data_IF_092978678736
#
_entry.id   IF_092978678736
#
_cell.length_a   1.000
_cell.length_b   1.000
_cell.length_c   1.000
_cell.angle_alpha   90.00
_cell.angle_beta   90.00
_cell.angle_gamma   90.00
#
_symmetry.space_group_name_H-M   'P 1'
#
loop_
_entity.id
_entity.type
_entity.pdbx_description
1 polymer ?
#
# COMPACT_ATOMS: atom_id res chain seq x y z
N UNK A 1 52.05 -5.88 6.38
CA UNK A 1 52.18 -7.28 5.97
C UNK A 1 50.75 -7.91 6.69
N UNK A 2 49.63 -8.07 5.65
CA UNK A 2 48.67 -8.55 5.59
C UNK A 2 48.60 -9.78 6.38
N UNK A 3 48.08 -10.38 6.83
CA UNK A 3 47.55 -11.96 7.76
C UNK A 3 46.73 -12.75 6.87
N UNK A 4 46.72 -13.39 5.75
CA UNK A 4 46.18 -14.41 5.34
C UNK A 4 45.79 -15.05 6.36
N UNK A 5 44.36 -15.12 6.90
CA UNK A 5 44.09 -15.89 7.63
C UNK A 5 43.25 -17.46 6.55
N UNK A 6 44.32 -18.01 6.49
CA UNK A 6 43.99 -19.45 5.89
C UNK A 6 42.94 -20.25 6.52
N UNK A 7 41.64 -20.04 5.90
CA UNK A 7 40.52 -20.74 6.27
C UNK A 7 41.32 -22.27 6.41
N UNK A 8 41.70 -23.21 7.50
CA UNK A 8 42.16 -24.42 7.90
C UNK A 8 41.06 -25.25 7.26
N UNK A 9 41.17 -25.95 6.15
CA UNK A 9 40.16 -26.86 5.82
C UNK A 9 40.36 -27.94 6.53
N UNK A 10 39.54 -28.05 7.94
CA UNK A 10 39.33 -29.25 8.91
C UNK A 10 38.44 -30.37 7.92
N UNK A 11 38.94 -31.54 7.92
CA UNK A 11 38.09 -32.54 7.24
C UNK A 11 38.13 -33.00 8.24
N UNK A 12 36.73 -33.21 8.28
CA UNK A 12 36.43 -34.32 9.48
C UNK A 12 35.92 -35.66 9.25
N UNK A 13 36.63 -36.49 9.88
CA UNK A 13 36.73 -37.80 9.77
C UNK A 13 35.38 -38.91 9.73
N UNK A 14 35.31 -39.74 8.56
CA UNK A 14 34.01 -40.59 7.92
C UNK A 14 33.34 -41.03 8.78
N UNK A 15 33.78 -41.35 10.07
CA UNK A 15 33.05 -42.11 10.78
C UNK A 15 32.32 -41.00 11.78
N UNK A 16 33.33 -39.72 12.40
CA UNK A 16 31.84 -38.64 13.17
C UNK A 16 31.21 -38.14 11.77
N UNK A 17 31.61 -38.22 10.50
CA UNK A 17 30.43 -37.54 10.11
C UNK A 17 28.85 -38.83 10.16
N UNK A 18 29.24 -40.14 9.76
CA UNK A 18 28.09 -40.61 10.11
C UNK A 18 27.25 -41.02 11.55
N UNK A 19 28.13 -40.53 12.47
CA UNK A 19 27.47 -40.71 14.27
C UNK A 19 26.81 -38.73 14.50
N UNK A 20 27.21 -38.19 13.90
CA UNK A 20 26.72 -36.62 13.65
C UNK A 20 25.30 -36.66 13.18
N UNK A 21 25.33 -37.15 11.54
CA UNK A 21 24.16 -37.68 10.67
C UNK A 21 23.20 -38.41 11.18
N UNK A 22 23.17 -39.32 12.11
CA UNK A 22 22.67 -40.25 12.85
C UNK A 22 22.29 -39.77 13.93
N UNK A 23 23.41 -39.08 14.74
CA UNK A 23 22.36 -38.26 16.02
C UNK A 23 21.47 -37.14 15.81
N UNK A 24 21.91 -36.21 15.01
CA UNK A 24 20.61 -35.40 14.32
C UNK A 24 19.38 -35.99 13.90
N UNK A 25 18.94 -36.93 13.05
CA UNK A 25 18.58 -37.75 12.96
C UNK A 25 17.80 -37.95 14.00
N UNK A 26 18.14 -38.59 14.99
CA UNK A 26 17.37 -39.17 16.16
C UNK A 26 17.02 -38.27 17.03
N UNK A 27 17.96 -37.11 16.97
CA UNK A 27 17.36 -35.74 17.35
C UNK A 27 16.03 -35.18 16.81
N UNK A 28 15.76 -35.03 15.86
CA UNK A 28 14.94 -34.88 15.24
C UNK A 28 13.62 -35.98 15.55
N UNK A 29 13.52 -37.31 15.72
CA UNK A 29 12.96 -38.02 16.07
C UNK A 29 12.07 -37.87 17.15
N UNK A 30 13.03 -37.23 18.14
CA UNK A 30 12.74 -37.27 19.45
C UNK A 30 12.27 -35.97 20.10
N UNK A 31 12.22 -34.70 18.62
CA UNK A 31 11.69 -33.58 18.49
C UNK A 31 12.92 -32.82 19.84
N UNK A 32 13.92 -33.28 19.77
CA UNK A 32 14.88 -32.20 20.33
C UNK A 32 15.71 -31.37 19.32
N UNK A 33 15.00 -30.44 19.11
CA UNK A 33 15.48 -29.27 17.76
C UNK A 33 17.01 -28.70 18.11
N UNK A 34 16.80 -27.98 19.28
CA UNK A 34 18.41 -27.07 19.48
C UNK A 34 19.73 -28.13 18.74
N UNK A 35 19.55 -29.64 19.59
CA UNK A 35 20.61 -30.78 19.39
C UNK A 35 20.65 -31.16 17.87
N UNK A 36 19.31 -31.41 17.43
CA UNK A 36 19.19 -31.59 15.87
C UNK A 36 20.10 -30.99 15.14
N UNK A 37 19.53 -28.95 15.70
CA UNK A 37 19.98 -28.25 14.92
C UNK A 37 21.70 -28.16 15.13
N UNK A 38 21.76 -27.67 16.25
CA UNK A 38 23.20 -27.74 16.18
C UNK A 38 24.37 -28.84 15.62
N UNK A 39 23.91 -30.13 15.36
CA UNK A 39 24.43 -31.21 14.78
C UNK A 39 24.70 -31.07 13.21
N UNK A 40 23.49 -30.37 12.99
CA UNK A 40 23.66 -29.41 11.07
C UNK A 40 24.28 -28.92 11.02
N UNK A 41 24.31 -27.91 12.13
CA UNK A 41 25.03 -26.61 11.86
C UNK A 41 26.77 -27.17 11.84
N UNK A 42 27.16 -28.16 12.65
CA UNK A 42 28.21 -28.69 12.73
C UNK A 42 28.34 -29.42 11.66
N UNK A 43 27.81 -29.77 11.07
CA UNK A 43 28.15 -30.67 9.72
C UNK A 43 27.92 -29.62 8.87
N UNK A 44 27.27 -29.24 8.50
CA UNK A 44 27.43 -27.82 7.15
C UNK A 44 28.59 -26.54 8.08
N UNK A 45 29.30 -26.85 8.55
CA UNK A 45 30.55 -26.26 9.08
C UNK A 45 32.03 -26.66 8.65
N UNK A 46 31.73 -28.01 8.26
CA UNK A 46 32.54 -29.19 7.81
C UNK A 46 32.37 -29.20 6.20
N UNK A 47 31.42 -28.33 5.32
CA UNK A 47 30.97 -28.53 3.96
C UNK A 47 30.20 -29.73 3.65
N UNK A 48 29.47 -30.45 4.85
CA UNK A 48 28.89 -31.38 4.72
C UNK A 48 27.47 -31.10 4.44
N UNK A 49 27.17 -30.68 2.79
CA UNK A 49 25.96 -30.38 2.67
C UNK A 49 25.75 -31.62 1.69
N UNK A 50 23.47 -31.91 1.89
CA UNK A 50 23.34 -32.65 1.38
C UNK A 50 21.64 -32.30 1.79
N UNK A 51 20.84 -32.70 0.59
CA UNK A 51 19.44 -32.59 0.75
C UNK A 51 18.70 -32.05 2.07
N UNK A 52 19.00 -33.78 2.80
CA UNK A 52 18.32 -34.32 3.83
C UNK A 52 18.98 -33.40 5.27
N UNK A 53 20.24 -33.03 5.25
CA UNK A 53 20.84 -32.23 6.25
C UNK A 53 20.38 -30.77 6.73
N UNK A 54 20.17 -29.95 4.76
CA UNK A 54 19.23 -29.02 4.62
C UNK A 54 17.52 -29.25 5.35
N UNK A 55 16.70 -30.07 4.80
CA UNK A 55 15.77 -29.97 5.12
C UNK A 55 15.49 -30.37 6.65
N UNK A 56 16.59 -31.13 7.04
CA UNK A 56 16.44 -31.16 8.52
C UNK A 56 16.56 -29.64 9.37
N UNK A 57 17.44 -28.84 9.07
CA UNK A 57 17.83 -27.74 9.64
C UNK A 57 16.71 -26.90 9.51
N UNK A 58 16.17 -27.05 8.26
CA UNK A 58 14.83 -25.70 8.01
C UNK A 58 14.02 -26.46 9.01
N UNK A 59 13.66 -27.84 8.97
CA UNK A 59 12.29 -28.48 10.24
C UNK A 59 13.14 -27.88 11.52
N UNK A 60 14.19 -28.23 12.01
CA UNK A 60 14.61 -27.56 13.13
C UNK A 60 14.41 -25.90 13.17
N UNK A 61 14.42 -24.98 12.57
CA UNK A 61 14.18 -23.42 12.38
C UNK A 61 12.80 -23.12 12.59
N UNK A 62 11.97 -23.92 12.40
CA UNK A 62 10.49 -23.81 11.67
C UNK A 62 9.83 -24.15 13.77
N UNK A 63 10.79 -25.35 13.84
CA UNK A 63 10.10 -26.00 15.33
C UNK A 63 10.42 -25.29 15.78
N UNK A 64 11.23 -24.49 16.06
CA UNK A 64 11.98 -23.53 16.86
C UNK A 64 11.36 -21.56 16.78
N UNK A 65 10.86 -21.78 15.76
CA UNK A 65 10.26 -20.67 15.86
C UNK A 65 11.25 -19.36 14.91
N UNK A 66 12.23 -20.01 14.49
CA UNK A 66 13.41 -18.98 13.67
C UNK A 66 12.83 -18.65 12.34
N UNK A 67 11.56 -18.42 12.35
CA UNK A 67 11.14 -18.61 10.51
C UNK A 67 12.35 -17.44 9.75
N UNK A 68 12.59 -16.26 10.65
CA UNK A 68 13.16 -15.47 9.46
C UNK A 68 14.80 -15.89 8.62
N UNK A 69 15.20 -16.83 9.57
CA UNK A 69 16.44 -17.66 8.51
C UNK A 69 16.03 -18.74 8.04
N UNK A 70 15.13 -19.71 7.83
CA UNK A 70 14.22 -20.22 7.74
C UNK A 70 14.14 -20.15 6.64
N UNK A 71 13.74 -18.57 6.27
CA UNK A 71 13.12 -17.85 4.88
C UNK A 71 14.17 -17.66 4.15
N UNK A 72 15.19 -16.96 4.58
CA UNK A 72 16.51 -16.67 3.91
C UNK A 72 16.96 -18.33 3.48
N UNK A 73 17.43 -18.51 4.28
CA UNK A 73 17.73 -20.17 3.85
C UNK A 73 16.80 -20.75 2.31
N UNK A 74 15.84 -20.49 2.60
CA UNK A 74 14.84 -21.26 1.25
C UNK A 74 14.98 -20.08 0.29
N UNK A 75 14.98 -18.81 0.53
CA UNK A 75 15.41 -18.02 -1.03
C UNK A 75 16.77 -18.12 -1.45
N UNK A 76 17.61 -18.41 -0.65
CA UNK A 76 18.73 -18.85 -1.37
C UNK A 76 18.63 -20.15 -2.06
N UNK A 77 18.16 -21.03 -1.43
CA UNK A 77 17.94 -22.43 -2.27
C UNK A 77 17.02 -22.52 -3.60
N UNK A 78 16.14 -21.35 -3.95
CA UNK A 78 15.35 -20.93 -4.41
C UNK A 78 15.91 -20.49 -5.89
N UNK A 79 16.75 -20.04 -5.50
CA UNK A 79 17.77 -19.35 -6.83
C UNK A 79 18.27 -20.61 -7.51
N UNK A 80 18.84 -21.66 -7.41
CA UNK A 80 19.25 -22.93 -8.20
C UNK A 80 18.05 -24.00 -8.10
N UNK A 81 17.61 -24.23 -9.56
CA UNK A 81 16.18 -25.25 -9.81
C UNK A 81 16.85 -26.76 -9.53
N UNK A 82 17.51 -27.03 -8.77
CA UNK A 82 18.27 -28.39 -8.66
C UNK A 82 16.90 -29.65 -8.45
N UNK A 83 17.25 -30.94 -8.76
CA UNK A 83 16.73 -32.33 -8.32
C UNK A 83 15.37 -32.13 -7.47
N UNK A 84 15.49 -31.26 -6.07
CA UNK A 84 15.01 -30.81 -4.95
C UNK A 84 14.40 -29.76 -4.96
N UNK A 85 14.21 -28.81 -5.29
CA UNK A 85 13.74 -27.51 -6.07
C UNK A 85 12.39 -27.04 -5.48
N UNK A 86 11.06 -28.45 -5.66
CA UNK A 86 9.83 -28.28 -5.23
C UNK A 86 9.76 -28.76 -3.92
N UNK A 87 10.78 -29.53 -3.15
CA UNK A 87 10.83 -29.77 -1.75
C UNK A 87 11.26 -28.35 -0.62
N UNK A 88 11.84 -27.48 -1.33
CA UNK A 88 12.20 -26.01 -1.02
C UNK A 88 11.23 -25.52 -0.95
N UNK A 89 10.29 -25.59 -2.39
CA UNK A 89 9.39 -24.55 -2.87
C UNK A 89 7.91 -24.55 -2.02
N UNK A 90 7.77 -26.38 -1.33
CA UNK A 90 6.83 -26.22 -0.62
C UNK A 90 7.52 -26.21 1.11
N UNK A 91 8.15 -25.92 1.56
CA UNK A 91 8.81 -25.58 2.97
C UNK A 91 8.77 -24.03 3.00
N UNK A 92 9.11 -22.97 1.87
CA UNK A 92 8.93 -21.55 1.93
C UNK A 92 7.39 -21.42 1.75
N UNK A 93 6.40 -22.31 0.39
CA UNK A 93 5.44 -21.65 1.22
C UNK A 93 4.74 -22.22 2.56
N UNK A 94 5.13 -22.97 3.28
CA UNK A 94 4.59 -23.16 4.48
C UNK A 94 5.03 -22.55 5.83
N UNK A 95 6.81 -21.43 5.08
CA UNK A 95 6.65 -20.44 6.36
C UNK A 95 6.21 -19.16 6.29
N UNK A 96 5.78 -19.30 4.74
CA UNK A 96 4.75 -17.92 4.30
C UNK A 96 3.79 -17.83 4.71
N UNK A 97 2.87 -19.25 5.11
CA UNK A 97 1.73 -19.02 5.42
C UNK A 97 1.50 -18.64 7.15
N UNK A 98 2.32 -19.51 7.82
CA UNK A 98 2.94 -19.85 9.30
C UNK A 98 2.36 -18.39 9.95
N UNK A 99 3.92 -17.72 8.80
CA UNK A 99 3.68 -16.17 8.99
C UNK A 99 2.81 -14.74 9.13
N UNK A 100 1.83 -15.59 8.02
CA UNK A 100 0.98 -14.74 7.40
C UNK A 100 1.24 -14.32 6.41
N UNK A 101 2.31 -14.63 5.44
CA UNK A 101 2.44 -13.35 4.50
C UNK A 101 1.92 -14.15 2.94
N UNK A 102 0.79 -13.95 3.22
CA UNK A 102 -0.22 -14.80 1.92
C UNK A 102 0.10 -13.89 0.53
N UNK A 103 0.25 -12.81 0.98
CA UNK A 103 0.16 -12.13 -0.73
C UNK A 103 1.05 -12.65 -1.39
N UNK A 104 2.93 -12.83 -0.53
CA UNK A 104 3.99 -13.75 -1.04
C UNK A 104 3.72 -14.79 -1.53
N UNK A 105 3.12 -15.27 -0.79
CA UNK A 105 2.64 -16.91 -0.83
C UNK A 105 1.93 -17.12 -2.15
N UNK A 106 1.20 -16.00 -2.36
CA UNK A 106 0.23 -16.17 -3.47
C UNK A 106 0.81 -15.80 -5.18
N UNK A 107 1.69 -14.95 -4.54
CA UNK A 107 2.79 -14.68 -5.87
C UNK A 107 4.11 -15.72 -6.32
N UNK A 108 4.24 -16.56 -5.27
CA UNK A 108 5.17 -17.65 -5.42
C UNK A 108 4.73 -18.95 -6.08
N UNK A 109 3.17 -18.83 -5.98
CA UNK A 109 2.46 -19.89 -6.11
C UNK A 109 2.27 -19.61 -8.05
N UNK A 110 1.81 -18.53 -8.06
CA UNK A 110 1.40 -17.72 -9.31
C UNK A 110 2.64 -18.45 -10.21
N UNK A 111 3.78 -18.12 -9.71
CA UNK A 111 5.12 -18.19 -10.65
C UNK A 111 5.73 -19.34 -10.92
N UNK A 112 5.06 -20.43 -9.67
CA UNK A 112 5.41 -21.83 -9.80
C UNK A 112 4.53 -22.22 -11.16
N UNK A 113 2.93 -21.92 -11.24
CA UNK A 113 2.15 -22.27 -11.90
C UNK A 113 2.56 -21.81 -13.17
N UNK A 114 3.19 -20.74 -13.88
CA UNK A 114 3.24 -20.01 -14.62
C UNK A 114 4.72 -20.88 -15.24
N UNK A 115 5.63 -21.56 -14.65
CA UNK A 115 6.68 -22.37 -14.83
C UNK A 115 6.65 -23.82 -15.27
N UNK A 116 5.29 -24.20 -14.78
CA UNK A 116 4.54 -25.71 -14.77
C UNK A 116 5.14 -26.67 -13.81
N UNK A 117 4.42 -26.23 -13.12
CA UNK A 117 4.69 -27.14 -11.46
C UNK A 117 3.91 -28.96 -12.00
N UNK A 118 5.21 -29.74 -11.36
CA UNK A 118 4.68 -31.11 -11.41
C UNK A 118 2.83 -31.38 -11.09
N UNK A 119 2.86 -32.61 -11.92
CA UNK A 119 1.22 -32.94 -11.86
C UNK A 119 1.08 -33.01 -9.88
N UNK A 120 1.70 -34.04 -9.84
CA UNK A 120 1.34 -34.44 -7.98
C UNK A 120 1.07 -32.98 -6.69
N UNK A 121 1.98 -31.55 -7.36
CA UNK A 121 2.02 -30.84 -6.60
C UNK A 121 1.49 -29.74 -6.84
N UNK A 122 -0.10 -29.95 -7.97
CA UNK A 122 -0.88 -28.74 -8.43
C UNK A 122 -1.79 -28.78 -7.17
N UNK A 123 -2.66 -29.83 -7.18
CA UNK A 123 -3.70 -29.98 -6.06
C UNK A 123 -3.56 -28.98 -4.56
N UNK A 124 -1.84 -29.59 -4.12
CA UNK A 124 -1.69 -28.73 -2.46
C UNK A 124 -0.96 -27.29 -3.00
N UNK A 125 -0.91 -26.56 -4.12
CA UNK A 125 -0.13 -25.42 -4.14
C UNK A 125 -1.99 -24.32 -4.59
N UNK A 126 -2.55 -25.25 -4.73
CA UNK A 126 -3.99 -24.34 -5.04
C UNK A 126 -4.32 -24.46 -3.96
N UNK A 127 -4.69 -25.75 -3.15
CA UNK A 127 -5.16 -25.81 -1.77
C UNK A 127 -4.43 -24.29 -1.00
N UNK A 128 -3.50 -24.51 -1.13
CA UNK A 128 -2.59 -23.87 -0.20
C UNK A 128 -2.97 -21.83 -0.71
N UNK A 129 -2.60 -21.89 -1.96
CA UNK A 129 -3.43 -20.67 -2.67
C UNK A 129 -4.69 -20.03 -1.99
N UNK A 130 -5.67 -21.07 -1.96
CA UNK A 130 -6.91 -20.77 -1.98
C UNK A 130 -7.29 -20.72 -0.28
N UNK A 131 -5.99 -21.18 -0.26
CA UNK A 131 -6.65 -21.33 2.10
C UNK A 131 -5.80 -19.58 2.19
N UNK A 132 -4.81 -19.18 1.53
CA UNK A 132 -3.68 -18.42 1.98
C UNK A 132 -4.85 -16.69 1.48
N UNK A 133 -5.66 -17.34 0.35
CA UNK A 133 -6.15 -15.68 -0.04
C UNK A 133 -7.65 -15.97 0.41
N UNK A 134 -8.08 -16.67 1.16
CA UNK A 134 -9.08 -16.87 2.38
C UNK A 134 -8.85 -15.92 3.88
N UNK A 135 -7.63 -16.35 4.03
CA UNK A 135 -7.45 -15.89 5.32
C UNK A 135 -6.67 -14.59 5.23
N UNK A 136 -6.15 -13.94 3.98
CA UNK A 136 -6.19 -12.60 3.58
C UNK A 136 -7.18 -12.02 3.65
N UNK A 137 -8.51 -12.81 2.90
CA UNK A 137 -9.54 -12.09 3.36
C UNK A 137 -10.06 -11.80 4.70
N UNK A 138 -9.71 -12.68 5.59
CA UNK A 138 -10.37 -12.31 7.10
C UNK A 138 -9.93 -11.52 7.35
N UNK A 139 -8.68 -11.76 7.34
CA UNK A 139 -7.60 -10.69 8.12
C UNK A 139 -7.85 -9.08 7.39
N UNK A 140 -8.19 -9.11 6.20
CA UNK A 140 -8.51 -7.21 5.54
C UNK A 140 -10.02 -7.35 6.17
N UNK A 141 -11.09 -7.87 6.32
CA UNK A 141 -11.98 -7.81 7.22
C UNK A 141 -11.65 -7.59 8.28
N UNK A 142 -11.45 -8.13 9.26
CA UNK A 142 -10.97 -8.02 10.90
C UNK A 142 -10.25 -6.57 10.61
N UNK A 143 -9.34 -6.33 10.23
CA UNK A 143 -8.02 -4.96 10.15
C UNK A 143 -9.57 -4.02 9.43
N UNK A 144 -10.34 -3.75 8.80
CA UNK A 144 -11.04 -3.01 8.09
C UNK A 144 -12.52 -2.35 9.21
N UNK A 145 -12.40 -3.39 9.89
CA UNK A 145 -13.96 -3.56 11.08
C UNK A 145 -13.15 -2.72 12.25
N UNK A 146 -12.18 -2.90 12.70
CA UNK A 146 -11.08 -2.06 13.59
C UNK A 146 -11.20 -0.22 13.35
N UNK A 147 -10.63 -0.34 12.03
CA UNK A 147 -9.94 1.19 11.40
C UNK A 147 -11.28 1.59 11.23
N UNK A 148 -12.53 0.91 10.54
CA UNK A 148 -14.12 1.53 10.76
C UNK A 148 -14.82 2.39 12.10
N UNK A 149 -14.24 1.93 13.01
CA UNK A 149 -14.41 2.16 14.72
C UNK A 149 -13.60 3.17 14.29
N UNK A 150 -12.21 3.40 14.52
CA UNK A 150 -11.47 4.31 14.78
C UNK A 150 -11.79 5.46 13.28
N UNK A 151 -12.31 5.05 12.72
CA UNK A 151 -12.03 6.32 11.71
C UNK A 151 -13.79 7.18 12.36
N UNK A 152 -15.14 6.63 12.97
CA UNK A 152 -16.21 7.13 13.45
C UNK A 152 -15.21 7.49 14.51
N UNK A 153 -14.51 7.57 15.42
CA UNK A 153 -14.17 7.88 16.58
C UNK A 153 -13.49 9.11 16.19
N UNK A 154 -12.34 8.76 15.34
CA UNK A 154 -11.63 10.51 14.70
C UNK A 154 -12.74 11.25 14.03
N UNK A 155 -13.99 10.82 13.61
CA UNK A 155 -14.64 11.99 13.20
C UNK A 155 -15.71 12.68 14.72
N UNK A 156 -15.61 11.99 15.55
CA UNK A 156 -16.06 12.40 16.45
C UNK A 156 -15.26 13.46 17.73
N UNK A 157 -14.25 13.32 17.54
CA UNK A 157 -12.79 13.50 17.85
C UNK A 157 -12.27 15.24 17.24
N UNK A 158 -12.85 14.86 15.99
CA UNK A 158 -12.24 16.01 14.96
C UNK A 158 -10.81 15.73 14.72
N UNK A 159 -10.41 14.87 14.56
CA UNK A 159 -9.00 14.47 14.46
C UNK A 159 -8.95 14.20 13.07
N UNK A 160 -8.67 15.07 12.02
CA UNK A 160 -8.99 15.18 10.82
C UNK A 160 -7.59 14.26 10.05
N UNK A 161 -6.61 14.68 10.11
CA UNK A 161 -5.49 13.87 10.05
C UNK A 161 -5.66 12.56 10.25
N UNK A 162 -6.18 12.64 11.66
CA UNK A 162 -6.58 10.62 11.80
C UNK A 162 -7.62 9.84 10.94
N UNK A 163 -8.57 10.98 10.64
CA UNK A 163 -9.54 10.47 9.62
C UNK A 163 -9.09 9.91 8.44
N UNK A 164 -8.29 10.88 7.47
CA UNK A 164 -7.56 10.76 6.20
C UNK A 164 -6.58 9.82 6.40
N UNK A 165 -5.92 9.57 7.61
CA UNK A 165 -5.00 8.63 7.65
C UNK A 165 -5.29 7.12 7.37
N UNK A 166 -6.45 7.19 8.15
CA UNK A 166 -7.34 5.88 8.36
C UNK A 166 -8.12 5.28 6.76
N UNK A 167 -8.37 6.39 6.32
CA UNK A 167 -9.64 6.23 4.89
C UNK A 167 -8.62 5.56 4.22
N UNK A 168 -7.29 6.57 3.29
CA UNK A 168 -6.27 5.76 2.93
C UNK A 168 -5.53 4.91 3.00
N UNK A 169 -5.42 4.01 4.34
CA UNK A 169 -4.92 2.79 4.88
C UNK A 169 -6.46 1.66 4.19
N UNK A 170 -7.15 2.38 4.27
CA UNK A 170 -8.34 1.58 4.28
C UNK A 170 -8.57 0.74 2.50
N UNK A 171 -8.41 2.08 1.80
CA UNK A 171 -8.17 2.40 0.12
C UNK A 171 -7.24 1.57 -0.41
N UNK A 172 -6.18 1.65 0.48
CA UNK A 172 -4.34 1.19 -0.25
C UNK A 172 -5.03 -0.42 0.42
N UNK A 173 -5.64 -0.78 1.55
CA UNK A 173 -5.76 -2.90 1.30
C UNK A 173 -6.55 -3.02 0.97
N UNK A 174 -7.34 -1.88 -0.48
CA UNK A 174 -8.70 -2.33 -1.10
C UNK A 174 -9.51 -2.99 -0.33
N UNK A 175 -10.15 -2.60 0.90
CA UNK A 175 -10.94 -3.10 1.71
C UNK A 175 -12.48 -2.33 1.44
N UNK A 176 -13.21 -3.03 1.14
CA UNK A 176 -14.53 -2.84 0.61
C UNK A 176 -15.24 -2.15 1.78
N UNK A 177 -16.23 -0.73 1.43
CA UNK A 177 -16.37 0.31 1.94
C UNK A 177 -17.71 -0.26 1.94
N UNK A 178 -17.97 -0.39 3.67
CA UNK A 178 -19.35 -0.96 4.30
C UNK A 178 -20.68 0.40 4.31
N UNK A 179 -21.67 -0.22 4.72
CA UNK A 179 -22.46 1.01 4.76
C UNK A 179 -22.80 2.43 5.98
N UNK A 180 -21.80 1.93 6.61
CA UNK A 180 -21.03 2.82 7.52
C UNK A 180 -20.77 4.23 6.84
N UNK A 181 -19.91 4.04 5.96
CA UNK A 181 -19.22 5.07 5.18
C UNK A 181 -19.78 6.03 4.05
N UNK A 182 -21.00 5.73 3.26
CA UNK A 182 -21.89 6.60 3.15
C UNK A 182 -22.39 7.90 3.42
N UNK A 183 -22.61 7.96 5.37
CA UNK A 183 -22.97 8.76 5.61
C UNK A 183 -22.37 9.21 6.12
N UNK A 184 -20.87 9.13 5.94
CA UNK A 184 -19.97 9.94 6.45
C UNK A 184 -19.91 10.94 5.86
N UNK A 185 -20.25 11.49 4.43
CA UNK A 185 -20.25 11.74 3.03
C UNK A 185 -20.77 13.05 4.13
N UNK A 186 -22.08 13.05 4.37
CA UNK A 186 -22.92 13.98 5.13
C UNK A 186 -22.87 14.30 6.29
N UNK A 187 -21.89 13.94 7.25
CA UNK A 187 -21.40 14.51 8.81
C UNK A 187 -20.54 15.22 8.67
N UNK A 188 -21.33 16.75 9.49
CA UNK A 188 -20.41 17.80 9.30
C UNK A 188 -19.26 17.77 10.01
N UNK A 189 -18.83 16.31 10.91
CA UNK A 189 -17.21 16.38 11.38
C UNK A 189 -16.19 15.74 10.46
N UNK A 190 -16.53 15.28 9.46
CA UNK A 190 -15.83 14.74 8.67
C UNK A 190 -15.33 15.71 7.38
N UNK A 191 -14.17 16.16 7.80
CA UNK A 191 -13.47 17.09 7.03
C UNK A 191 -13.57 17.07 5.65
N UNK A 192 -13.87 18.05 4.66
CA UNK A 192 -13.77 18.00 3.30
C UNK A 192 -13.06 17.11 2.67
N UNK A 193 -11.62 17.35 2.43
CA UNK A 193 -10.60 16.94 2.16
C UNK A 193 -10.41 15.09 2.55
N UNK A 194 -11.20 14.62 3.47
CA UNK A 194 -11.67 13.47 3.79
C UNK A 194 -12.83 12.97 2.86
N UNK A 195 -13.66 13.83 2.90
CA UNK A 195 -14.84 13.32 2.15
C UNK A 195 -14.35 13.14 0.86
N UNK A 196 -13.72 13.76 0.27
CA UNK A 196 -13.10 13.59 -1.01
C UNK A 196 -12.35 12.22 -1.12
N UNK A 197 -11.08 11.95 -0.30
CA UNK A 197 -10.37 10.12 -0.45
C UNK A 197 -11.95 9.10 -0.23
N UNK A 198 -12.60 9.46 0.45
CA UNK A 198 -13.50 8.59 0.84
C UNK A 198 -14.55 8.60 -0.87
N UNK A 199 -15.06 9.51 -1.41
CA UNK A 199 -15.68 9.59 -2.78
C UNK A 199 -14.42 8.82 -3.64
N UNK A 200 -13.15 8.92 -3.45
CA UNK A 200 -12.46 8.37 -4.41
C UNK A 200 -12.26 6.53 -4.10
N UNK A 201 -12.48 6.16 -3.17
CA UNK A 201 -12.71 4.75 -2.35
C UNK A 201 -13.80 4.18 -2.87
N UNK A 202 -15.25 4.87 -2.87
CA UNK A 202 -16.35 4.41 -2.94
C UNK A 202 -15.97 4.47 -5.03
N UNK A 203 -16.04 4.64 -5.38
CA UNK A 203 -15.57 4.99 -6.97
C UNK A 203 -14.46 4.07 -7.29
N UNK A 204 -13.54 3.16 -6.83
CA UNK A 204 -12.56 2.29 -7.13
C UNK A 204 -12.67 1.41 -6.50
N UNK A 205 -13.70 1.00 -5.87
CA UNK A 205 -14.57 -0.18 -4.80
C UNK A 205 -16.04 -0.73 -5.69
N UNK A 206 -15.82 0.34 -7.73
CA UNK A 206 -17.19 -0.09 -7.88
C UNK A 206 -18.34 -0.08 -7.20
N UNK A 207 -18.45 1.19 -6.21
CA UNK A 207 -20.08 1.55 -5.49
C UNK A 207 -21.02 2.16 -5.84
N UNK A 208 -22.06 1.44 -6.62
CA UNK A 208 -22.65 1.76 -7.75
C UNK A 208 -24.37 2.29 -7.26
N UNK A 209 -24.43 2.60 -5.90
CA UNK A 209 -25.64 3.39 -4.79
C UNK A 209 -25.15 4.79 -5.02
N UNK A 210 -26.35 5.54 -5.03
CA UNK A 210 -26.61 6.99 -4.67
C UNK A 210 -26.31 7.45 -3.38
N UNK A 211 -25.19 8.26 -3.02
CA UNK A 211 -24.65 8.91 -2.13
C UNK A 211 -25.08 10.39 -1.86
N UNK A 212 -25.34 10.85 -0.75
CA UNK A 212 -25.18 12.29 -0.55
C UNK A 212 -24.12 12.89 0.26
N UNK A 213 -23.56 13.73 -0.24
CA UNK A 213 -22.07 14.14 -0.31
C UNK A 213 -22.61 16.02 0.12
N UNK A 214 -22.41 16.63 1.07
CA UNK A 214 -22.21 17.45 2.21
C UNK A 214 -20.94 18.58 2.05
N UNK A 215 -20.76 19.89 1.43
CA UNK A 215 -19.68 20.44 1.51
C UNK A 215 -20.10 21.43 1.68
N UNK A 216 -19.57 22.89 2.72
CA UNK A 216 -19.42 23.94 1.96
C UNK A 216 -21.10 24.63 2.16
N UNK A 217 -21.81 23.89 2.82
CA UNK A 217 -23.59 24.38 3.12
C UNK A 217 -23.93 23.96 2.31
N UNK A 218 -23.30 22.77 1.24
CA UNK A 218 -23.97 22.46 -0.13
C UNK A 218 -23.77 21.03 -0.10
N UNK A 219 -25.08 20.70 -0.93
CA UNK A 219 -25.47 19.16 -0.88
C UNK A 219 -25.31 18.47 -2.62
N UNK A 220 -24.98 17.77 -2.68
CA UNK A 220 -24.94 16.92 -4.19
C UNK A 220 -25.02 15.32 -3.52
N UNK A 221 -26.12 14.51 -4.69
CA UNK A 221 -25.95 13.29 -4.93
C UNK A 221 -26.05 13.10 -6.17
N UNK A 222 -24.76 11.66 -5.66
CA UNK A 222 -23.56 11.39 -6.92
C UNK A 222 -23.98 9.98 -6.54
N UNK A 223 -23.59 9.23 -7.96
CA UNK A 223 -22.99 7.72 -7.92
C UNK A 223 -21.68 7.81 -7.62
N UNK A 224 -21.00 7.06 -6.92
CA UNK A 224 -19.39 7.38 -6.90
C UNK A 224 -18.82 6.19 -8.18
N UNK A 225 -19.36 5.15 -8.54
CA UNK A 225 -18.70 4.72 -9.72
C UNK A 225 -19.04 5.17 -11.38
N UNK A 226 -19.85 6.51 -11.10
CA UNK A 226 -20.29 6.78 -12.66
C UNK A 226 -18.99 8.50 -12.61
N UNK A 227 -18.62 8.42 -11.24
CA UNK A 227 -17.66 9.98 -11.96
C UNK A 227 -16.93 9.73 -12.28
N UNK A 228 -16.01 10.88 -12.94
CA UNK A 228 -15.09 11.70 -13.52
C UNK A 228 -14.22 11.76 -12.49
N UNK A 229 -12.47 11.00 -12.55
CA UNK A 229 -11.30 10.87 -12.20
C UNK A 229 -11.30 12.11 -12.08
N UNK A 230 -10.76 12.79 -10.74
CA UNK A 230 -10.02 14.04 -10.24
C UNK A 230 -9.23 14.46 -11.84
N UNK A 231 -8.47 13.97 -12.03
CA UNK A 231 -7.42 14.09 -13.26
C UNK A 231 -7.89 14.67 -14.55
N UNK A 232 -9.38 14.05 -14.60
CA UNK A 232 -9.69 13.58 -16.15
C UNK A 232 -11.20 14.72 -16.15
N UNK A 233 -11.36 15.52 -14.68
CA UNK A 233 -12.70 16.22 -14.97
C UNK A 233 -12.38 17.26 -16.15
N UNK A 234 -13.59 18.04 -16.52
CA UNK A 234 -13.72 18.89 -17.67
C UNK A 234 -13.11 20.25 -17.22
N UNK A 235 -13.76 20.60 -15.95
CA UNK A 235 -13.05 22.01 -15.31
C UNK A 235 -11.75 22.02 -15.81
N UNK A 236 -11.12 20.96 -14.78
CA UNK A 236 -9.68 20.60 -14.48
C UNK A 236 -8.70 21.05 -15.93
N UNK A 237 -8.96 20.18 -17.22
CA UNK A 237 -8.65 21.02 -18.73
C UNK A 237 -8.98 22.23 -19.12
N UNK A 238 -10.34 22.98 -18.68
CA UNK A 238 -10.82 24.30 -18.83
C UNK A 238 -9.82 25.14 -18.42
N UNK A 239 -9.65 25.32 -17.04
CA UNK A 239 -9.09 25.85 -16.33
C UNK A 239 -7.20 26.14 -16.58
N UNK A 240 -6.52 24.45 -16.45
CA UNK A 240 -5.51 24.67 -17.38
C UNK A 240 -5.05 25.61 -18.24
N UNK A 241 -6.06 25.34 -19.60
CA UNK A 241 -6.14 25.53 -20.90
C UNK A 241 -6.03 27.70 -20.73
N UNK A 242 -6.76 27.74 -20.22
CA UNK A 242 -6.62 29.48 -19.62
C UNK A 242 -5.41 29.97 -18.42
N UNK A 243 -4.86 28.94 -18.10
CA UNK A 243 -3.42 29.40 -17.20
C UNK A 243 -2.49 28.97 -18.56
N UNK A 244 -2.26 28.19 -19.03
CA UNK A 244 -1.52 27.57 -20.00
C UNK A 244 0.00 28.75 -20.61
N UNK A 245 -0.90 29.99 -20.63
CA UNK A 245 0.12 31.50 -21.49
C UNK A 245 0.99 31.60 -19.94
N UNK A 246 0.49 31.31 -18.94
CA UNK A 246 1.86 31.73 -17.69
C UNK A 246 2.68 30.78 -17.83
N UNK A 247 2.94 29.37 -18.36
CA UNK A 247 3.94 28.34 -18.15
C UNK A 247 4.87 29.15 -19.04
N UNK A 248 4.56 29.77 -20.35
CA UNK A 248 6.01 30.26 -21.43
C UNK A 248 6.73 31.47 -20.85
N UNK A 249 5.84 31.95 -19.46
CA UNK A 249 6.26 33.71 -18.99
C UNK A 249 7.15 33.50 -17.58
N UNK A 250 6.30 32.23 -17.09
CA UNK A 250 6.73 32.41 -15.48
C UNK A 250 5.88 30.59 -15.33
N UNK A 251 7.52 30.06 -15.66
CA UNK A 251 7.25 28.69 -14.98
C UNK A 251 7.04 28.29 -13.60
N UNK A 252 7.39 28.82 -12.66
CA UNK A 252 7.62 28.68 -11.58
C UNK A 252 5.86 29.58 -10.90
N UNK A 253 5.72 30.35 -11.34
CA UNK A 253 4.24 31.18 -11.07
C UNK A 253 3.17 29.63 -11.37
N UNK A 254 3.46 29.14 -12.81
CA UNK A 254 2.31 28.31 -13.47
C UNK A 254 2.37 26.67 -12.57
N UNK A 255 3.69 26.24 -12.19
CA UNK A 255 3.38 25.40 -10.83
C UNK A 255 3.11 25.78 -9.82
N UNK A 256 2.51 26.63 -9.32
CA UNK A 256 1.65 27.01 -7.80
C UNK A 256 0.29 27.21 -8.20
N UNK A 257 0.24 27.70 -9.52
CA UNK A 257 -1.02 27.83 -10.38
C UNK A 257 -1.73 26.84 -10.13
N UNK A 258 -0.85 25.23 -10.59
CA UNK A 258 -1.11 24.16 -10.95
C UNK A 258 -1.27 23.61 -9.60
N UNK A 259 -1.28 23.90 -8.20
CA UNK A 259 -1.13 23.12 -7.27
C UNK A 259 -2.34 23.80 -6.48
N UNK A 260 -2.61 25.08 -7.02
CA UNK A 260 -3.90 25.89 -5.96
C UNK A 260 -5.26 25.00 -7.22
N UNK A 261 -5.05 25.31 -8.35
CA UNK A 261 -6.40 24.64 -9.25
C UNK A 261 -6.23 23.33 -8.34
N UNK A 262 -5.40 22.25 -8.19
CA UNK A 262 -5.82 20.86 -7.89
C UNK A 262 -6.06 20.79 -6.66
N UNK A 263 -5.91 21.52 -5.85
CA UNK A 263 -6.42 21.75 -4.13
C UNK A 263 -7.70 22.15 -4.10
N UNK A 264 -8.04 23.35 -4.79
CA UNK A 264 -9.22 23.87 -4.73
C UNK A 264 -10.46 23.24 -5.82
N UNK A 265 -10.45 22.36 -6.31
CA UNK A 265 -10.97 21.52 -7.14
C UNK A 265 -10.97 20.01 -6.38
N UNK A 266 -10.15 19.52 -5.89
CA UNK A 266 -10.04 18.59 -4.64
C UNK A 266 -10.66 18.62 -3.38
N UNK A 267 -10.82 19.90 -2.88
CA UNK A 267 -11.24 19.95 -1.47
C UNK A 267 -12.98 20.24 -2.16
N UNK A 268 -13.18 20.73 -3.45
CA UNK A 268 -15.14 20.80 -3.17
C UNK A 268 -15.25 19.69 -4.57
N UNK A 269 -14.52 18.70 -4.70
CA UNK A 269 -15.07 17.68 -5.41
C UNK A 269 -16.26 16.69 -4.79
N UNK A 270 -16.96 16.06 -5.26
CA UNK A 270 -17.37 16.33 -6.59
C UNK A 270 -18.15 17.52 -6.45
N UNK A 271 -18.28 18.36 -5.79
CA UNK A 271 -19.54 19.56 -5.95
C UNK A 271 -18.62 20.77 -6.88
N UNK A 272 -18.66 20.71 -7.99
CA UNK A 272 -17.36 21.57 -8.72
C UNK A 272 -18.43 22.61 -9.18
N UNK A 273 -17.47 23.94 -9.40
CA UNK A 273 -18.38 25.01 -10.50
C UNK A 273 -18.69 24.95 -11.55
N UNK A 274 -19.81 25.36 -12.06
CA UNK A 274 -20.44 25.12 -13.21
C UNK A 274 -19.41 26.06 -14.58
N UNK A 275 -19.52 25.28 -15.72
CA UNK A 275 -18.35 25.72 -16.83
C UNK A 275 -18.13 26.87 -17.15
N UNK A 276 -19.50 28.05 -16.98
CA UNK A 276 -19.38 28.64 -17.17
C UNK A 276 -19.13 30.02 -15.94
N UNK A 277 -18.44 29.68 -15.10
CA UNK A 277 -17.46 29.93 -14.12
C UNK A 277 -15.94 30.22 -14.12
N UNK A 278 -15.65 29.10 -14.86
CA UNK A 278 -14.00 29.13 -14.53
C UNK A 278 -13.08 29.52 -15.28
N UNK A 279 -14.13 30.62 -16.19
CA UNK A 279 -12.98 31.68 -16.42
C UNK A 279 -12.37 32.72 -15.00
N UNK A 280 -13.55 33.05 -14.10
CA UNK A 280 -13.41 33.83 -12.97
C UNK A 280 -12.51 33.49 -12.08
N UNK A 281 -12.76 31.68 -12.03
CA UNK A 281 -11.90 30.85 -11.17
C UNK A 281 -10.46 30.68 -11.70
N UNK A 282 -10.31 30.41 -13.05
CA UNK A 282 -8.34 30.68 -13.26
C UNK A 282 -8.43 32.22 -12.96
N UNK A 283 -8.90 33.14 -13.33
CA UNK A 283 -8.49 34.19 -12.97
C UNK A 283 -8.11 34.80 -11.14
N UNK A 284 -9.06 33.75 -10.49
CA UNK A 284 -8.47 34.11 -9.21
C UNK A 284 -7.36 33.26 -8.65
N UNK A 285 -7.55 31.82 -9.57
CA UNK A 285 -6.17 31.39 -9.14
C UNK A 285 -4.84 31.99 -9.24
N UNK A 286 -5.09 32.53 -10.09
CA UNK A 286 -3.95 33.49 -10.95
C UNK A 286 -3.66 34.37 -9.99
N UNK A 287 -4.96 35.57 -9.77
CA UNK A 287 -4.17 36.40 -8.19
C UNK A 287 -3.66 35.40 -6.73
N UNK A 288 -4.37 34.92 -6.62
CA UNK A 288 -3.58 34.05 -5.31
C UNK A 288 -2.30 33.59 -6.10
N UNK A 289 -1.88 33.37 -6.38
CA UNK A 289 -0.31 32.28 -6.76
C UNK A 289 -0.01 33.81 -6.84
N UNK A 290 0.18 34.70 -7.56
CA UNK A 290 1.08 35.98 -7.90
C UNK A 290 0.55 36.63 -6.32
N UNK A 291 -0.28 36.67 -5.63
CA UNK A 291 0.05 37.48 -4.52
C UNK A 291 0.95 36.56 -3.60
N UNK A 292 1.35 34.78 -3.63
CA UNK A 292 1.84 34.22 -2.21
C UNK A 292 3.51 34.53 -3.02
N UNK A 293 3.37 34.65 -4.73
CA UNK A 293 4.67 34.99 -4.76
C UNK A 293 5.08 36.62 -4.61
N UNK A 294 4.61 36.97 -4.12
CA UNK A 294 4.94 38.42 -4.12
C UNK A 294 4.86 39.41 -5.82
N UNK A 295 4.26 39.03 -6.37
CA UNK A 295 4.11 39.29 -7.95
C UNK A 295 3.33 40.35 -7.73
N UNK A 296 3.60 42.20 -8.01
CA UNK A 296 2.79 42.86 -7.61
C UNK A 296 1.97 43.17 -8.84
N UNK A 297 0.64 43.65 -9.24
CA UNK A 297 -0.35 43.40 -10.42
C UNK A 297 0.19 45.12 -10.30
N UNK A 298 0.06 45.59 -11.92
CA UNK A 298 -0.42 46.29 -12.67
C UNK A 298 -2.08 46.50 -12.40
N UNK A 299 -3.01 47.19 -11.72
CA UNK A 299 -4.43 47.50 -11.59
C UNK A 299 -5.06 47.91 -12.92
N UNK A 300 -5.14 46.79 -13.39
CA UNK A 300 -6.40 47.26 -14.89
C UNK A 300 -7.72 45.86 -14.83
N UNK A 301 -7.23 45.38 -14.48
CA UNK A 301 -8.93 44.23 -14.37
C UNK A 301 -9.66 44.50 -13.37
N UNK A 302 -10.73 44.81 -13.80
CA UNK A 302 -11.78 45.28 -12.61
C UNK A 302 -12.16 43.38 -12.39
N UNK A 303 -11.89 43.43 -11.08
CA UNK A 303 -12.06 42.77 -10.37
C UNK A 303 -14.05 42.17 -10.04
N UNK A 304 -14.40 41.43 -10.62
CA UNK A 304 -16.10 40.86 -10.25
C UNK A 304 -15.89 40.71 -9.20
N UNK A 305 -17.14 40.62 -8.45
CA UNK A 305 -17.71 40.41 -6.66
C UNK A 305 -17.58 38.82 -6.92
N UNK A 306 -17.57 37.76 -8.10
CA UNK A 306 -17.61 36.60 -8.54
C UNK A 306 -16.03 35.85 -8.06
N UNK A 307 -14.77 36.89 -8.26
CA UNK A 307 -14.04 36.81 -8.61
C UNK A 307 -13.40 36.69 -7.09
N UNK A 308 -13.09 37.95 -6.47
CA UNK A 308 -13.40 37.71 -4.97
C UNK A 308 -13.82 36.60 -4.32
N UNK A 309 -14.92 36.53 -4.37
CA UNK A 309 -15.33 35.03 -4.01
C UNK A 309 -14.64 34.11 -4.31
N UNK A 310 -14.29 33.53 -5.49
CA UNK A 310 -12.98 32.29 -5.94
C UNK A 310 -11.66 32.74 -5.00
N UNK A 311 -11.51 33.79 -4.68
CA UNK A 311 -10.24 33.79 -4.36
C UNK A 311 -10.04 33.84 -2.98
N UNK A 312 -10.95 33.71 -2.36
CA UNK A 312 -11.16 33.62 -0.98
C UNK A 312 -11.62 32.20 -0.41
N UNK A 313 -12.11 31.55 -1.50
CA UNK A 313 -12.65 29.94 -1.71
C UNK A 313 -10.98 29.56 -1.93
N UNK A 314 -10.36 30.45 -2.86
CA UNK A 314 -8.97 29.30 -3.27
C UNK A 314 -8.18 29.39 -1.79
N UNK A 315 -8.08 30.59 -1.34
CA UNK A 315 -7.44 30.38 0.04
C UNK A 315 -7.59 29.29 0.80
N UNK A 316 -8.92 29.57 1.16
CA UNK A 316 -9.50 28.18 2.16
C UNK A 316 -9.12 26.82 1.85
N UNK A 317 -9.54 26.35 0.69
CA UNK A 317 -9.12 25.19 -0.10
C UNK A 317 -7.68 24.66 0.48
N UNK A 318 -6.48 25.58 -0.02
CA UNK A 318 -5.31 25.51 -0.11
C UNK A 318 -5.00 25.33 1.65
N UNK A 319 -5.22 26.06 2.58
CA UNK A 319 -5.31 25.41 3.93
C UNK A 319 -5.64 24.94 4.37
N UNK A 320 -7.28 24.14 3.76
CA UNK A 320 -8.07 22.91 4.21
C UNK A 320 -7.04 21.69 3.53
N UNK A 321 -6.61 21.60 2.49
CA UNK A 321 -6.01 20.36 1.72
C UNK A 321 -4.16 20.78 2.86
N UNK A 322 -3.80 21.32 2.52
CA UNK A 322 -2.29 21.90 3.81
C UNK A 322 -2.70 20.96 5.17
N UNK A 323 -3.89 21.33 5.57
CA UNK A 323 -3.59 20.95 7.06
C UNK A 323 -4.00 19.66 7.29
N UNK A 324 -4.43 18.37 5.94
CA UNK A 324 -4.30 17.29 6.02
C UNK A 324 -3.15 16.55 5.72
N UNK A 325 -2.63 16.97 4.25
CA UNK A 325 -1.92 16.51 3.07
C UNK A 325 -0.81 17.51 3.43
N UNK A 326 0.21 17.05 3.91
CA UNK A 326 1.68 17.56 4.20
C UNK A 326 2.35 17.18 2.30
N UNK A 327 3.05 18.22 2.03
CA UNK A 327 3.69 17.85 0.54
C UNK A 327 5.38 17.32 1.08
#
# INVERSE_FOLDING_TARGET
>A
MQQHTEKENVILFPKWKDVLEEESVQALKDKRYEEALSKLDKLLSYHIRSHEIIIGKLICLMELDRHTEAQEICEELLTEKDEHYYHYVHIYLTILFQTNQYELLMEQVDYEFEMGVPSPLEEQFQQLYTMSSKMKADLTVERSSSQLNGLVQAAEEEDHQEQWRIVESLRQMSALPTKTIPPMLANEKVHPVVKTVIMQWLAESDYNQEVSIHKFGRERIVTPSELEKLDDIAILHQARSLLEETEQKNPTLFDMLEKLLFRFLYVHYPILPPSEEVFQLAEAIKHVGQEYLGIHMEEESPQSEKMQQFSEEVMLCDSLYLSIIEE
#
